data_IF_548615408061
#
_entry.id   IF_548615408061
#
_cell.length_a   1.000
_cell.length_b   1.000
_cell.length_c   1.000
_cell.angle_alpha   90.00
_cell.angle_beta   90.00
_cell.angle_gamma   90.00
#
_symmetry.space_group_name_H-M   'P 1'
#
loop_
_entity.id
_entity.type
_entity.pdbx_description
1 polymer ?
#
# COMPACT_ATOMS: atom_id res chain seq x y z
N UNK A 1 15.66 25.63 6.75
CA UNK A 1 15.39 25.21 5.72
C UNK A 1 13.60 24.25 6.44
N UNK A 2 12.48 24.56 6.81
CA UNK A 2 11.37 24.41 7.50
C UNK A 2 11.00 23.38 6.15
N UNK A 3 11.61 21.97 5.98
CA UNK A 3 10.52 21.34 5.31
C UNK A 3 9.22 21.24 5.55
N UNK A 4 7.89 22.14 4.83
CA UNK A 4 6.79 22.45 4.65
C UNK A 4 6.23 20.82 4.21
N UNK A 5 6.20 20.03 5.76
CA UNK A 5 5.61 18.42 5.70
C UNK A 5 4.28 18.83 4.66
N UNK A 6 4.24 18.08 3.40
CA UNK A 6 3.43 17.57 2.66
C UNK A 6 1.96 17.28 3.54
N UNK A 7 1.11 18.39 3.59
CA UNK A 7 -0.50 17.56 4.28
C UNK A 7 -0.79 16.27 3.63
N UNK A 8 -1.15 15.71 5.28
CA UNK A 8 -1.79 14.60 4.92
C UNK A 8 -3.07 14.07 4.22
N UNK A 9 -3.76 14.94 4.36
CA UNK A 9 -4.50 15.31 3.01
C UNK A 9 -4.18 15.22 1.54
N UNK A 10 -3.07 15.90 1.43
CA UNK A 10 -2.67 15.79 -0.29
C UNK A 10 -1.77 14.45 -0.62
N UNK A 11 -1.15 13.92 0.15
CA UNK A 11 -0.80 12.46 0.63
C UNK A 11 -1.77 11.96 -0.13
N UNK A 12 -2.93 11.97 0.83
CA UNK A 12 -3.91 10.73 0.83
C UNK A 12 -4.66 10.49 -0.41
N UNK A 13 -5.08 11.86 -1.09
CA UNK A 13 -5.34 12.47 -2.50
C UNK A 13 -4.38 11.31 -3.57
N UNK A 14 -3.41 11.64 -3.56
CA UNK A 14 -2.51 11.15 -4.26
C UNK A 14 -2.54 9.18 -4.10
N UNK A 15 -2.93 9.07 -3.18
CA UNK A 15 -2.94 7.20 -3.18
C UNK A 15 -4.38 6.93 -3.34
N UNK A 16 -5.81 7.83 -3.35
CA UNK A 16 -6.86 7.33 -3.90
C UNK A 16 -6.39 7.37 -5.20
N UNK A 17 -5.94 8.03 -5.96
CA UNK A 17 -5.67 8.62 -7.72
C UNK A 17 -4.78 7.25 -7.51
N UNK A 18 -3.78 6.50 -7.13
CA UNK A 18 -2.71 6.18 -7.80
C UNK A 18 -3.54 4.38 -7.67
N UNK A 19 -4.08 3.81 -6.18
CA UNK A 19 -5.34 3.53 -6.52
C UNK A 19 -6.31 2.87 -7.65
N UNK A 20 -6.80 3.70 -8.41
CA UNK A 20 -7.84 3.65 -9.21
C UNK A 20 -6.77 3.60 -10.53
N UNK A 21 -5.58 3.99 -10.94
CA UNK A 21 -4.67 3.84 -11.58
C UNK A 21 -4.02 2.67 -11.86
N UNK A 22 -3.86 1.50 -10.43
CA UNK A 22 -3.42 0.15 -10.45
C UNK A 22 -4.68 -0.45 -11.03
N UNK A 23 -5.65 -0.28 -10.45
CA UNK A 23 -7.00 -1.33 -11.27
C UNK A 23 -7.27 -1.13 -12.61
N UNK A 24 -7.32 0.27 -12.73
CA UNK A 24 -7.72 0.33 -14.15
C UNK A 24 -6.33 -0.15 -15.00
N UNK A 25 -4.68 -0.34 -14.84
CA UNK A 25 -4.13 -0.74 -15.32
C UNK A 25 -4.46 -3.07 -15.13
N UNK A 26 -4.96 -2.77 -14.04
CA UNK A 26 -5.01 -4.82 -13.66
C UNK A 26 -5.69 -5.10 -14.79
N UNK A 27 -7.13 -4.32 -14.67
CA UNK A 27 -7.95 -4.21 -15.84
C UNK A 27 -7.58 -4.55 -17.03
N UNK A 28 -6.91 -4.13 -17.71
CA UNK A 28 -6.57 -3.32 -19.03
C UNK A 28 -5.45 -4.43 -19.70
N UNK A 29 -5.09 -4.95 -18.17
CA UNK A 29 -3.68 -6.45 -18.08
C UNK A 29 -4.56 -8.05 -18.19
N UNK A 30 -6.19 -7.89 -18.07
CA UNK A 30 -7.14 -8.66 -18.08
C UNK A 30 -6.55 -9.50 -16.71
N UNK A 31 -5.91 -9.04 -15.51
CA UNK A 31 -5.63 -9.51 -14.42
C UNK A 31 -6.63 -9.30 -13.45
N UNK A 32 -7.57 -10.07 -13.61
CA UNK A 32 -8.70 -9.96 -12.91
C UNK A 32 -8.71 -10.12 -11.03
N UNK A 33 -7.74 -11.09 -10.91
CA UNK A 33 -7.46 -11.23 -8.83
C UNK A 33 -6.66 -9.60 -8.70
N UNK A 34 -5.68 -8.96 -9.33
CA UNK A 34 -4.77 -8.09 -9.48
C UNK A 34 -5.90 -7.01 -9.13
N UNK A 35 -6.49 -6.89 -9.86
CA UNK A 35 -7.35 -5.78 -9.58
C UNK A 35 -8.71 -5.86 -8.40
N UNK A 36 -9.11 -7.25 -8.20
CA UNK A 36 -9.61 -7.62 -6.89
C UNK A 36 -8.85 -7.29 -5.75
N UNK A 37 -7.68 -7.28 -5.80
CA UNK A 37 -6.71 -7.55 -4.39
C UNK A 37 -6.82 -5.80 -4.00
N UNK A 38 -6.35 -4.71 -5.25
CA UNK A 38 -6.13 -3.53 -4.86
C UNK A 38 -7.07 -2.62 -5.01
N UNK A 39 -8.35 -3.18 -5.22
CA UNK A 39 -9.98 -2.92 -4.66
C UNK A 39 -10.09 -3.42 -3.57
N UNK A 40 -10.06 -4.00 -2.85
CA UNK A 40 -9.95 -4.54 -1.78
C UNK A 40 -9.03 -3.71 -0.74
N UNK A 41 -7.94 -3.46 -0.89
CA UNK A 41 -6.59 -2.51 -0.39
C UNK A 41 -7.64 -1.06 -0.76
N UNK A 42 -7.71 -0.77 -1.47
CA UNK A 42 -8.20 0.38 -1.63
C UNK A 42 -9.71 1.13 -0.52
N UNK A 43 -10.63 -0.05 -0.69
CA UNK A 43 -11.54 -0.07 0.46
C UNK A 43 -10.94 0.51 1.93
N UNK A 44 -10.22 -0.45 2.83
CA UNK A 44 -9.60 -0.57 3.63
C UNK A 44 -9.22 0.92 3.81
N UNK A 45 -8.07 1.40 2.67
CA UNK A 45 -7.66 2.72 2.75
C UNK A 45 -8.59 3.85 2.98
N UNK A 46 -9.82 3.65 2.36
CA UNK A 46 -11.02 5.07 2.14
C UNK A 46 -12.00 4.36 3.72
N UNK A 47 -12.06 3.23 4.18
CA UNK A 47 -12.39 3.09 5.63
C UNK A 47 -11.26 3.47 6.80
N UNK A 48 -10.03 3.68 6.57
CA UNK A 48 -8.99 4.35 7.36
C UNK A 48 -9.03 5.87 7.24
N UNK A 49 -9.22 6.42 5.90
CA UNK A 49 -9.37 7.98 5.72
C UNK A 49 -10.13 8.76 6.47
N UNK A 50 -11.53 7.57 6.10
CA UNK A 50 -12.97 8.01 6.69
C UNK A 50 -12.81 8.02 8.73
N UNK A 51 -12.83 7.20 9.24
CA UNK A 51 -12.28 6.99 10.68
C UNK A 51 -11.34 8.14 10.93
N UNK A 52 -10.12 8.16 10.41
CA UNK A 52 -9.93 10.02 10.71
C UNK A 52 -9.79 10.57 10.04
N UNK A 53 -10.92 10.97 9.57
CA UNK A 53 -11.69 12.15 8.85
C UNK A 53 -10.73 13.13 8.46
N UNK A 54 -9.81 12.34 7.25
CA UNK A 54 -8.27 12.77 6.71
C UNK A 54 -9.41 14.07 5.41
N UNK A 55 -10.29 13.52 4.83
CA UNK A 55 -10.86 14.08 4.09
C UNK A 55 -12.17 15.43 4.27
N UNK A 56 -12.51 15.72 5.81
CA UNK A 56 -13.54 16.09 6.18
C UNK A 56 -12.44 17.72 6.40
N UNK A 57 -13.77 18.10 6.12
CA UNK A 57 -13.66 20.09 6.15
C UNK A 57 -12.96 20.42 7.57
N UNK A 58 -11.94 21.59 7.37
CA UNK A 58 -11.53 22.74 8.39
C UNK A 58 -10.99 22.51 9.56
N UNK A 59 -11.23 22.53 10.61
CA UNK A 59 -11.10 21.95 11.98
C UNK A 59 -11.23 20.48 12.52
N UNK A 60 -12.06 19.91 11.34
CA UNK A 60 -12.66 18.41 11.95
C UNK A 60 -11.52 17.38 10.60
N UNK A 61 -10.97 17.93 9.71
CA UNK A 61 -9.45 17.15 9.36
C UNK A 61 -8.40 16.99 10.18
N UNK A 62 -8.11 15.27 9.41
CA UNK A 62 -6.99 15.15 10.64
C UNK A 62 -6.02 15.82 10.84
N UNK A 63 -5.09 16.89 9.70
CA UNK A 63 -4.26 17.84 9.56
C UNK A 63 -4.26 18.55 10.95
N UNK A 64 -5.51 19.06 10.57
CA UNK A 64 -6.20 20.84 11.98
C UNK A 64 -5.85 19.68 13.57
N UNK A 65 -6.37 18.80 13.74
CA UNK A 65 -6.16 17.49 14.34
C UNK A 65 -4.75 17.22 15.24
N UNK A 66 -4.25 17.16 14.46
CA UNK A 66 -2.33 17.04 14.32
C UNK A 66 -1.71 18.23 14.56
N UNK A 67 -2.55 19.43 14.19
CA UNK A 67 -1.61 20.69 14.60
C UNK A 67 -0.59 21.01 15.76
N UNK A 68 -0.76 19.48 17.08
CA UNK A 68 -0.20 20.33 18.18
C UNK A 68 0.64 18.86 18.32
N UNK A 69 0.42 17.76 17.60
CA UNK A 69 1.11 16.23 17.79
C UNK A 69 2.14 16.31 16.55
N UNK A 70 2.82 17.09 16.00
CA UNK A 70 3.83 16.36 15.08
C UNK A 70 4.73 15.61 15.28
N UNK A 71 4.82 14.75 16.10
CA UNK A 71 5.73 13.65 15.73
C UNK A 71 4.29 12.61 15.43
N UNK A 72 2.92 12.64 15.57
CA UNK A 72 1.90 11.36 14.93
C UNK A 72 1.97 12.18 13.95
N UNK A 73 1.87 13.34 13.27
CA UNK A 73 1.77 13.75 11.91
C UNK A 73 2.73 12.88 11.34
N UNK A 74 4.20 12.80 11.61
CA UNK A 74 5.06 12.31 10.78
C UNK A 74 4.81 10.97 10.41
N UNK A 75 4.63 10.16 11.29
CA UNK A 75 4.45 9.19 11.72
C UNK A 75 3.37 8.70 10.76
N UNK A 76 1.76 9.45 10.16
CA UNK A 76 1.25 8.96 9.37
C UNK A 76 1.56 9.65 7.80
N UNK A 77 2.19 10.49 7.79
CA UNK A 77 3.31 10.86 6.53
C UNK A 77 3.79 9.73 6.18
N UNK A 78 4.69 9.47 6.97
CA UNK A 78 5.35 8.30 6.48
C UNK A 78 4.67 6.63 6.50
N UNK A 79 3.97 6.44 6.87
CA UNK A 79 2.75 5.41 6.27
C UNK A 79 2.03 5.13 4.92
N UNK A 80 1.88 6.87 4.80
CA UNK A 80 1.11 7.39 3.42
C UNK A 80 2.10 7.50 2.30
N UNK A 81 3.42 7.63 2.78
CA UNK A 81 4.73 8.08 1.44
C UNK A 81 4.91 6.27 1.50
N UNK A 82 5.17 5.39 2.01
CA UNK A 82 5.32 3.81 2.12
C UNK A 82 4.69 3.54 1.63
N UNK A 83 3.13 3.84 1.64
CA UNK A 83 1.86 3.43 0.30
C UNK A 83 1.99 3.73 -1.07
N UNK A 84 2.39 4.82 -0.94
CA UNK A 84 2.37 5.78 -2.15
C UNK A 84 3.48 4.68 -2.92
N UNK A 85 4.67 5.09 -2.39
CA UNK A 85 6.01 4.13 -2.61
C UNK A 85 5.51 2.84 -3.18
N UNK A 86 4.50 1.90 -2.54
CA UNK A 86 4.25 0.74 -2.88
C UNK A 86 3.38 0.72 -3.89
N UNK A 87 2.13 1.67 -3.99
CA UNK A 87 1.31 1.52 -5.03
C UNK A 87 1.83 2.05 -6.54
N UNK A 88 2.95 2.73 -6.31
CA UNK A 88 3.42 3.01 -7.63
C UNK A 88 4.53 1.89 -8.33
N UNK A 89 4.84 0.94 -7.09
CA UNK A 89 5.88 -0.06 -7.88
C UNK A 89 5.30 -1.06 -7.86
N UNK A 90 3.91 -1.58 -7.49
CA UNK A 90 2.90 -2.97 -7.49
C UNK A 90 2.82 -3.51 -8.77
N UNK A 91 3.95 -3.38 -10.02
CA UNK A 91 4.06 -3.83 -11.59
C UNK A 91 5.52 -3.89 -11.66
N UNK A 92 6.27 -4.01 -10.44
CA UNK A 92 7.98 -3.79 -11.03
C UNK A 92 8.43 -5.02 -10.98
N UNK A 93 7.60 -6.45 -11.30
CA UNK A 93 7.81 -7.70 -10.90
C UNK A 93 7.44 -8.79 -11.91
N UNK A 94 6.74 -7.71 -13.06
CA UNK A 94 7.11 -9.01 -14.23
C UNK A 94 7.59 -8.32 -15.41
N UNK A 95 9.24 -8.44 -15.37
CA UNK A 95 9.98 -8.33 -16.05
C UNK A 95 10.21 -10.16 -16.24
N UNK A 96 9.96 -11.07 -17.13
CA UNK A 96 10.82 -12.21 -17.62
C UNK A 96 11.82 -11.91 -17.40
N UNK A 97 12.28 -12.56 -17.02
CA UNK A 97 14.31 -13.07 -16.45
C UNK A 97 14.19 -13.94 -18.18
N UNK A 98 14.01 -13.61 -19.52
CA UNK A 98 14.41 -14.22 -20.38
C UNK A 98 15.86 -14.43 -20.26
N UNK A 99 16.47 -16.29 -19.81
CA UNK A 99 17.01 -16.77 -19.36
C UNK A 99 16.98 -18.46 -19.60
N UNK A 100 16.37 -18.63 -21.03
CA UNK A 100 16.76 -20.29 -21.37
C UNK A 100 18.30 -20.78 -21.21
N UNK A 101 18.32 -21.12 -20.37
CA UNK A 101 19.70 -22.81 -20.60
C UNK A 101 18.74 -23.68 -20.05
N UNK A 102 19.29 -24.88 -21.46
CA UNK A 102 18.73 -25.77 -20.87
C UNK A 102 19.06 -27.10 -20.00
N UNK A 103 18.53 -28.08 -19.17
CA UNK A 103 18.71 -29.56 -19.20
C UNK A 103 19.29 -29.45 -17.60
N UNK A 104 18.68 -30.44 -16.95
CA UNK A 104 19.19 -30.70 -15.29
C UNK A 104 17.99 -31.00 -14.59
N UNK A 105 17.42 -32.59 -14.51
CA UNK A 105 16.58 -33.01 -13.17
C UNK A 105 17.42 -32.87 -12.17
N UNK A 106 16.75 -31.76 -11.18
CA UNK A 106 16.82 -32.17 -9.62
C UNK A 106 15.38 -31.42 -8.90
N UNK A 107 14.72 -32.68 -8.04
CA UNK A 107 13.98 -32.52 -7.15
C UNK A 107 13.91 -31.53 -6.33
N UNK A 108 13.92 -30.26 -6.27
CA UNK A 108 14.00 -29.21 -5.45
C UNK A 108 12.44 -29.06 -4.91
N UNK A 109 11.74 -29.22 -3.39
CA UNK A 109 10.64 -29.42 -3.37
C UNK A 109 10.98 -27.64 -2.42
N UNK A 110 9.93 -27.10 -2.23
CA UNK A 110 9.35 -25.61 -1.36
C UNK A 110 9.70 -26.17 -0.17
N UNK A 111 9.50 -25.06 0.82
CA UNK A 111 10.18 -25.11 2.09
C UNK A 111 8.64 -25.01 2.36
N UNK A 112 7.79 -26.19 3.11
CA UNK A 112 6.76 -26.00 3.85
C UNK A 112 6.51 -25.25 4.44
N UNK A 113 6.52 -24.19 4.89
CA UNK A 113 5.92 -23.36 6.24
C UNK A 113 4.44 -23.77 6.67
N UNK A 114 4.78 -24.31 7.80
CA UNK A 114 3.30 -25.04 8.39
C UNK A 114 3.49 -24.02 9.82
N UNK A 115 2.40 -23.06 9.59
CA UNK A 115 2.17 -22.19 11.07
C UNK A 115 1.28 -23.13 11.72
N UNK A 116 2.02 -24.15 12.36
CA UNK A 116 1.58 -24.43 13.82
C UNK A 116 2.50 -24.87 14.66
N UNK A 117 2.75 -23.95 15.79
CA UNK A 117 2.77 -23.67 16.64
C UNK A 117 3.44 -22.63 17.56
N UNK A 118 2.25 -21.35 17.67
CA UNK A 118 1.93 -20.44 18.55
C UNK A 118 1.05 -20.61 19.87
N UNK A 119 0.96 -21.78 20.18
CA UNK A 119 -0.13 -21.65 20.99
C UNK A 119 0.41 -22.38 22.33
N UNK A 120 0.98 -21.82 23.07
CA UNK A 120 1.67 -22.19 24.58
C UNK A 120 3.03 -20.83 25.11
N UNK A 121 2.91 -19.68 25.08
CA UNK A 121 3.06 -19.13 26.72
C UNK A 121 2.04 -18.17 27.43
N UNK A 122 1.70 -18.40 27.85
CA UNK A 122 1.12 -17.67 28.91
C UNK A 122 0.73 -18.49 30.04
#
# INVERSE_FOLDING_TARGET
>A
MDEIDEPIYDVAVECERLFETQIERFNQASDGNGAALIAELSHQFFTWTNSLKVFDDGNLNLDHKLQGHSEIQDQVLRGLDLMRANLAFVHMRDTPSDGEEAGGSVSDQPPQLSIEKCRGCL
#
